data_IF_153001468455
#
_entry.id   IF_153001468455
#
_cell.length_a   1.000
_cell.length_b   1.000
_cell.length_c   1.000
_cell.angle_alpha   90.00
_cell.angle_beta   90.00
_cell.angle_gamma   90.00
#
_symmetry.space_group_name_H-M   'P 1'
#
loop_
_entity.id
_entity.type
_entity.pdbx_description
1 polymer ?
#
# COMPACT_ATOMS: atom_id res chain seq x y z
N UNK A 1 -7.80 -4.13 -9.57
CA UNK A 1 -6.27 -3.93 -10.07
C UNK A 1 -5.62 -4.49 -9.62
N UNK A 2 -3.97 -4.87 -10.33
CA UNK A 2 -3.09 -5.84 -9.58
C UNK A 2 -2.09 -4.86 -9.26
N UNK A 3 -1.51 -6.03 -8.28
CA UNK A 3 -0.27 -4.96 -7.42
C UNK A 3 0.86 -4.77 -8.50
N UNK A 4 1.02 -5.18 -9.65
CA UNK A 4 1.94 -4.72 -10.60
C UNK A 4 1.84 -3.32 -11.31
N UNK A 5 0.74 -2.77 -10.86
CA UNK A 5 0.29 -1.66 -11.76
C UNK A 5 0.77 -0.68 -10.93
N UNK A 6 0.32 -0.70 -9.77
CA UNK A 6 0.80 0.54 -8.31
C UNK A 6 1.84 1.25 -8.54
N UNK A 7 3.44 0.73 -8.47
CA UNK A 7 4.26 1.44 -8.73
C UNK A 7 4.48 2.00 -9.60
N UNK A 8 3.46 1.47 -10.83
CA UNK A 8 3.72 2.53 -12.29
C UNK A 8 3.18 3.60 -12.20
N UNK A 9 1.86 3.65 -11.31
CA UNK A 9 0.62 4.33 -11.32
C UNK A 9 1.89 5.93 -10.07
N UNK A 10 2.38 4.92 -8.67
CA UNK A 10 2.83 6.00 -8.29
C UNK A 10 4.12 6.98 -8.51
N UNK A 11 5.15 5.90 -9.69
CA UNK A 11 5.79 6.57 -10.30
C UNK A 11 5.66 7.84 -11.77
N UNK A 12 4.79 7.70 -11.97
CA UNK A 12 4.26 8.37 -13.18
C UNK A 12 2.85 9.46 -12.95
N UNK A 13 2.29 9.66 -11.85
CA UNK A 13 1.32 10.64 -10.55
C UNK A 13 2.92 11.77 -10.18
N UNK A 14 4.45 11.60 -9.51
CA UNK A 14 5.42 11.88 -9.42
C UNK A 14 5.97 12.37 -10.97
N UNK A 15 5.66 12.31 -11.94
CA UNK A 15 6.88 12.93 -13.11
C UNK A 15 7.67 11.83 -13.27
N UNK A 16 8.17 11.09 -12.41
CA UNK A 16 9.34 9.92 -12.64
C UNK A 16 9.51 9.38 -13.89
N UNK A 17 10.78 8.85 -14.64
CA UNK A 17 11.32 8.09 -15.43
C UNK A 17 11.41 6.98 -14.78
N UNK A 18 11.17 5.47 -15.47
CA UNK A 18 11.74 4.12 -14.63
C UNK A 18 12.92 4.39 -14.25
N UNK A 19 14.09 5.25 -14.81
CA UNK A 19 15.68 5.20 -14.56
C UNK A 19 15.89 6.27 -13.23
N UNK A 20 14.67 6.92 -13.24
CA UNK A 20 15.22 7.98 -11.93
C UNK A 20 14.25 7.11 -10.92
N UNK A 21 13.38 6.91 -10.71
CA UNK A 21 12.89 5.45 -10.08
C UNK A 21 13.78 4.61 -9.58
N UNK A 22 15.12 3.80 -10.29
CA UNK A 22 15.56 3.29 -10.27
C UNK A 22 17.11 3.68 -9.67
N UNK A 23 17.34 4.83 -9.80
CA UNK A 23 18.41 5.74 -9.14
C UNK A 23 17.99 5.75 -7.61
N UNK A 24 16.90 6.32 -7.20
CA UNK A 24 16.18 6.65 -6.04
C UNK A 24 16.46 5.02 -4.83
N UNK A 25 16.06 3.81 -6.08
CA UNK A 25 15.75 2.89 -5.06
C UNK A 25 17.48 2.09 -5.16
N UNK A 26 18.05 2.65 -5.68
CA UNK A 26 19.60 2.16 -5.80
C UNK A 26 19.36 0.48 -6.61
N UNK A 27 18.93 0.23 -7.25
CA UNK A 27 18.49 -0.92 -8.36
C UNK A 27 18.44 -0.18 -10.01
N UNK A 28 18.17 -1.70 -10.69
CA UNK A 28 18.44 -1.57 -12.42
C UNK A 28 17.10 -0.87 -12.72
N UNK A 29 17.40 0.15 -13.99
CA UNK A 29 15.91 0.37 -14.77
C UNK A 29 15.04 -1.31 -14.88
N UNK A 30 15.65 -2.11 -15.20
CA UNK A 30 15.22 -3.00 -15.72
C UNK A 30 14.80 -3.80 -14.39
N UNK A 31 14.71 -3.89 -13.04
CA UNK A 31 14.30 -4.63 -12.21
C UNK A 31 12.96 -3.49 -11.91
N UNK A 32 12.87 -1.86 -11.99
CA UNK A 32 11.76 -1.27 -12.26
C UNK A 32 10.64 -1.73 -12.95
N UNK A 33 11.14 -1.88 -14.46
CA UNK A 33 10.43 -2.17 -15.06
C UNK A 33 9.38 -4.07 -14.85
N UNK A 34 10.53 -4.77 -14.46
CA UNK A 34 10.06 -5.90 -14.12
C UNK A 34 8.73 -6.18 -12.88
N UNK A 35 8.95 -5.11 -12.01
CA UNK A 35 8.14 -4.77 -11.02
C UNK A 35 6.93 -4.04 -11.66
N UNK A 36 6.74 -3.01 -12.48
CA UNK A 36 6.14 -2.56 -12.88
C UNK A 36 4.89 -3.21 -14.25
N UNK A 37 5.30 -4.71 -14.69
CA UNK A 37 5.27 -5.35 -15.44
C UNK A 37 4.83 -6.67 -14.86
N UNK A 38 5.01 -7.00 -13.46
CA UNK A 38 4.61 -8.25 -12.33
C UNK A 38 5.49 -9.07 -13.28
N UNK A 39 6.88 -8.94 -13.07
CA UNK A 39 7.84 -10.06 -14.12
C UNK A 39 8.13 -10.88 -12.31
N UNK A 40 8.65 -9.73 -11.29
CA UNK A 40 9.16 -9.36 -10.61
C UNK A 40 8.65 -9.05 -9.18
N UNK A 41 9.04 -8.89 -7.75
CA UNK A 41 7.71 -8.21 -7.32
C UNK A 41 9.69 -7.87 -6.27
N UNK A 42 9.50 -6.40 -5.63
CA UNK A 42 10.38 -5.87 -4.67
C UNK A 42 10.95 -6.63 -3.61
N UNK A 43 11.90 -6.63 -2.89
CA UNK A 43 12.27 -7.18 -1.82
C UNK A 43 11.31 -6.46 -0.93
N UNK A 44 11.46 -7.14 0.50
CA UNK A 44 10.64 -6.81 1.49
C UNK A 44 11.29 -5.24 1.54
N UNK A 45 12.33 -5.45 1.84
CA UNK A 45 13.52 -3.87 2.28
C UNK A 45 12.92 -2.63 0.66
N UNK A 46 12.47 -3.07 -0.34
CA UNK A 46 12.39 -2.47 -1.22
C UNK A 46 10.75 -1.80 -1.14
N UNK A 47 10.05 -2.85 -0.92
CA UNK A 47 8.86 -2.47 -0.79
C UNK A 47 8.55 -1.08 0.69
N UNK A 48 9.04 -1.73 1.69
CA UNK A 48 9.36 -0.27 2.85
C UNK A 48 9.91 0.52 2.05
N UNK A 49 10.75 1.14 1.73
CA UNK A 49 11.67 2.44 0.63
C UNK A 49 10.62 2.50 -0.24
N UNK A 50 9.81 2.05 -0.56
CA UNK A 50 9.03 2.24 -1.91
C UNK A 50 7.88 3.46 -1.09
N UNK A 51 7.13 2.48 -0.02
CA UNK A 51 6.03 3.53 0.93
C UNK A 51 6.42 4.15 1.54
N UNK A 52 7.49 4.19 1.73
CA UNK A 52 8.26 5.67 2.42
C UNK A 52 8.49 6.68 1.68
N UNK A 53 8.69 6.24 0.20
CA UNK A 53 9.00 7.52 -0.61
C UNK A 53 7.68 7.91 -1.24
N UNK A 54 6.70 7.22 -1.02
CA UNK A 54 5.54 7.55 -1.51
C UNK A 54 4.29 7.71 -0.98
N UNK A 55 4.73 7.80 0.38
CA UNK A 55 3.41 7.97 1.63
C UNK A 55 2.91 7.23 1.35
N UNK A 56 2.79 5.73 0.96
CA UNK A 56 1.80 5.08 1.12
C UNK A 56 2.02 4.05 1.78
N UNK A 57 0.97 2.79 1.99
CA UNK A 57 1.25 1.64 3.02
C UNK A 57 1.56 0.63 1.75
N UNK A 58 2.13 -0.55 2.44
CA UNK A 58 2.72 -1.29 1.62
C UNK A 58 1.63 -2.39 1.25
N UNK A 59 0.55 -2.65 1.06
CA UNK A 59 -0.66 -3.13 1.17
C UNK A 59 -1.43 -2.65 0.06
N UNK A 60 -1.20 -0.94 -0.27
CA UNK A 60 -1.79 -0.55 -1.59
C UNK A 60 -0.60 -0.79 -2.34
N UNK A 61 0.52 -0.95 -2.46
CA UNK A 61 1.89 -1.10 -3.14
C UNK A 61 1.53 -2.79 -3.46
N UNK A 62 1.05 -3.55 -2.65
CA UNK A 62 0.91 -4.82 -2.94
C UNK A 62 -0.49 -4.96 -3.88
N UNK A 63 -1.25 -4.17 -3.93
CA UNK A 63 -2.65 -4.34 -4.20
C UNK A 63 -3.58 -5.05 -3.24
N UNK A 64 -3.15 -4.90 -2.02
CA UNK A 64 -3.95 -5.74 -0.59
C UNK A 64 -5.23 -5.01 -0.40
N UNK A 65 -5.33 -3.61 -1.67
CA UNK A 65 -6.28 -2.15 -0.80
C UNK A 65 -7.82 -3.19 -0.98
N UNK A 66 -8.17 -4.47 -0.81
CA UNK A 66 -9.41 -4.85 -0.75
C UNK A 66 -9.98 -4.79 0.70
N UNK A 67 -9.47 -3.99 1.71
CA UNK A 67 -9.89 -4.02 3.01
C UNK A 67 -9.95 -2.41 3.51
N UNK A 68 -11.13 -1.19 3.40
CA UNK A 68 -11.22 0.04 4.14
C UNK A 68 -10.69 -0.03 5.22
N UNK A 69 -9.64 0.88 5.38
CA UNK A 69 -9.11 1.34 6.81
C UNK A 69 -10.07 2.51 7.47
N UNK A 70 -9.42 2.23 8.21
CA UNK A 70 -10.19 3.73 9.53
C UNK A 70 -8.83 4.54 10.06
N UNK A 71 -8.34 5.38 9.79
CA UNK A 71 -7.21 6.31 10.59
C UNK A 71 -7.98 6.25 11.95
N UNK A 72 -6.79 6.10 13.21
CA UNK A 72 -7.21 6.10 14.55
C UNK A 72 -6.25 6.91 14.99
N UNK A 73 -5.36 7.76 14.43
CA UNK A 73 -4.30 8.80 14.36
C UNK A 73 -4.99 9.89 15.07
N UNK A 74 -4.68 9.98 16.20
CA UNK A 74 -5.06 11.62 17.20
C UNK A 74 -6.19 11.13 17.94
N UNK A 75 -7.10 9.96 18.11
CA UNK A 75 -7.97 9.36 18.68
C UNK A 75 -7.66 8.98 19.92
N UNK A 76 -7.85 9.50 21.11
CA UNK A 76 -8.38 9.05 22.42
C UNK A 76 -8.46 7.18 22.86
N UNK A 77 -7.57 6.71 23.55
CA UNK A 77 -8.03 5.25 23.80
C UNK A 77 -9.73 4.88 24.01
N UNK A 78 -10.11 5.78 24.52
CA UNK A 78 -11.83 5.86 24.99
C UNK A 78 -12.24 5.67 23.48
N UNK A 79 -11.79 6.49 22.31
CA UNK A 79 -12.14 7.22 21.26
C UNK A 79 -12.40 5.88 20.47
N UNK A 80 -11.34 4.70 20.31
CA UNK A 80 -10.96 4.00 19.90
C UNK A 80 -11.67 2.84 20.00
N UNK A 81 -12.09 2.74 21.92
CA UNK A 81 -12.42 1.25 21.99
C UNK A 81 -14.26 1.88 21.26
N UNK A 82 -15.05 2.58 21.25
CA UNK A 82 -15.83 2.81 21.04
C UNK A 82 -16.20 2.41 19.76
N UNK A 83 -14.89 2.66 18.89
CA UNK A 83 -15.10 2.25 16.77
C UNK A 83 -15.11 0.42 16.59
N UNK A 84 -14.38 0.13 17.84
CA UNK A 84 -13.82 -1.02 17.66
C UNK A 84 -15.31 -1.66 18.27
N UNK A 85 -15.95 -1.52 19.27
CA UNK A 85 -17.03 -1.88 19.72
C UNK A 85 -18.75 -1.88 19.00
N UNK A 86 -18.40 -0.84 17.90
CA UNK A 86 -19.52 -0.98 16.77
C UNK A 86 -18.78 -1.55 15.77
N UNK A 87 -17.28 -1.95 14.91
CA UNK A 87 -17.73 -2.72 14.30
C UNK A 87 -17.91 -4.13 15.00
N UNK A 88 -17.61 -4.40 15.53
CA UNK A 88 -17.96 -5.97 16.28
C UNK A 88 -19.33 -6.28 16.26
N UNK A 89 -20.12 -5.19 16.85
CA UNK A 89 -21.77 -5.45 16.68
C UNK A 89 -21.82 -5.73 15.22
N UNK A 90 -21.87 -4.64 14.42
CA UNK A 90 -22.47 -5.24 12.73
C UNK A 90 -21.69 -6.62 11.98
N UNK A 91 -20.44 -6.78 12.48
CA UNK A 91 -19.86 -8.14 12.67
C UNK A 91 -20.55 -9.35 13.14
N UNK A 92 -21.70 -8.91 14.13
CA UNK A 92 -22.42 -10.04 15.10
C UNK A 92 -23.42 -10.16 14.29
N UNK A 93 -24.22 -8.91 13.65
CA UNK A 93 -25.29 -8.88 13.24
C UNK A 93 -25.03 -9.71 11.65
N UNK A 94 -23.97 -10.23 11.00
CA UNK A 94 -23.51 -10.43 9.50
C UNK A 94 -23.30 -11.75 9.65
N UNK A 95 -23.11 -12.61 10.50
CA UNK A 95 -23.17 -13.91 11.54
C UNK A 95 -24.68 -14.50 11.37
N UNK A 96 -25.37 -13.68 11.78
CA UNK A 96 -27.06 -14.09 12.21
C UNK A 96 -28.05 -14.28 11.18
N UNK A 97 -27.58 -13.70 10.22
CA UNK A 97 -28.09 -14.22 8.86
C UNK A 97 -27.40 -15.42 7.78
#
# INVERSE_FOLDING_TARGET
MKADERIKELRVSHGMTQSELAKIMAVTRSSVNAWEMGISVPTAAKLVELSLFFHVSTDYILGLDKKETIDLDGLSEEQRHIIYGLMAYFQKEKREE
#
